data_IF_576959054000
#
_entry.id   IF_576959054000
#
_cell.length_a   1.000
_cell.length_b   1.000
_cell.length_c   1.000
_cell.angle_alpha   90.00
_cell.angle_beta   90.00
_cell.angle_gamma   90.00
#
_symmetry.space_group_name_H-M   'P 1'
#
loop_
_entity.id
_entity.type
_entity.pdbx_description
1 polymer ?
#
# COMPACT_ATOMS: atom_id res chain seq x y z
N UNK A 1 15.34 4.58 -2.47
CA UNK A 1 15.63 3.62 -2.27
C UNK A 1 14.24 2.99 -1.56
N UNK A 2 14.42 1.01 -2.40
CA UNK A 2 12.89 0.63 -2.40
C UNK A 2 13.22 -0.73 -1.00
N UNK A 3 12.57 -0.37 -0.29
CA UNK A 3 12.64 -1.52 1.13
C UNK A 3 11.14 -2.06 0.87
N UNK A 4 11.80 -3.42 1.36
CA UNK A 4 10.31 -4.33 1.60
C UNK A 4 9.73 -4.34 3.24
N UNK A 5 8.52 -3.93 3.17
CA UNK A 5 8.06 -3.78 4.64
C UNK A 5 7.94 -4.80 5.79
N UNK A 6 8.41 -4.49 6.96
CA UNK A 6 8.43 -5.59 8.16
C UNK A 6 8.42 -4.39 9.17
N UNK A 7 8.26 -4.59 10.37
CA UNK A 7 7.53 -3.56 11.22
C UNK A 7 8.56 -2.63 11.88
N UNK A 8 9.97 -2.97 11.48
CA UNK A 8 11.09 -2.58 12.08
C UNK A 8 11.78 -1.26 10.93
N UNK A 9 11.37 -1.50 9.71
CA UNK A 9 11.68 -0.38 8.94
C UNK A 9 11.16 0.82 9.32
N UNK A 10 10.04 0.72 10.19
CA UNK A 10 9.14 2.27 10.48
C UNK A 10 9.78 3.01 11.66
N UNK A 11 11.08 2.53 11.89
CA UNK A 11 11.49 3.52 12.97
C UNK A 11 12.34 4.09 12.37
N UNK A 12 13.22 3.60 11.20
CA UNK A 12 14.56 4.30 10.46
C UNK A 12 14.41 4.30 9.51
N UNK A 13 13.49 4.96 8.68
CA UNK A 13 12.84 5.37 7.17
C UNK A 13 14.43 6.23 6.64
N UNK A 14 15.18 5.27 5.60
CA UNK A 14 16.32 6.42 4.87
C UNK A 14 15.38 7.78 4.27
N UNK A 15 15.73 8.93 3.39
CA UNK A 15 15.81 9.81 3.20
C UNK A 15 15.51 9.48 1.23
N UNK A 16 14.00 9.81 0.75
CA UNK A 16 13.75 9.12 -0.57
C UNK A 16 13.18 7.90 -0.48
N UNK A 17 12.35 7.36 0.69
CA UNK A 17 12.71 6.31 0.06
C UNK A 17 11.33 5.55 0.07
N UNK A 18 10.98 4.53 -0.97
CA UNK A 18 9.74 3.86 -1.55
C UNK A 18 9.76 2.32 -0.24
N UNK A 19 8.38 2.68 0.15
CA UNK A 19 7.91 1.23 1.25
C UNK A 19 6.63 0.66 0.11
N UNK A 20 7.02 -0.86 -0.40
CA UNK A 20 6.18 -1.83 -0.77
C UNK A 20 5.70 -2.96 -0.23
N UNK A 21 3.88 -2.84 -0.20
CA UNK A 21 3.98 -3.62 0.84
C UNK A 21 2.78 -4.54 -0.28
N UNK A 22 2.39 -5.94 0.12
CA UNK A 22 1.03 -6.46 -0.54
C UNK A 22 0.20 -6.68 -0.72
N UNK A 23 -0.46 -6.28 -1.23
CA UNK A 23 -2.08 -5.99 -0.79
C UNK A 23 -3.10 -6.54 -1.62
N UNK A 24 -4.12 -7.07 -1.83
CA UNK A 24 -5.38 -7.95 -2.16
C UNK A 24 -5.81 -7.20 -2.91
N UNK A 25 -6.76 -8.10 -4.01
CA UNK A 25 -7.97 -7.00 -4.99
C UNK A 25 -9.05 -6.92 -4.23
N UNK A 26 -9.60 -7.14 -2.63
CA UNK A 26 -10.46 -6.61 -2.39
C UNK A 26 -10.49 -5.53 -1.49
N UNK A 27 -9.36 -5.04 -1.15
CA UNK A 27 -9.91 -3.40 -0.98
C UNK A 27 -9.12 -3.49 0.36
N UNK A 28 -9.16 -4.47 1.36
CA UNK A 28 -8.76 -5.12 2.86
C UNK A 28 -8.13 -5.06 3.33
N UNK A 29 -7.73 -4.71 4.78
CA UNK A 29 -6.85 -4.92 5.73
C UNK A 29 -6.30 -6.43 5.71
N UNK A 30 -5.26 -7.05 5.33
CA UNK A 30 -5.14 -8.56 5.17
C UNK A 30 -4.27 -8.87 6.09
N UNK A 31 -3.28 -8.22 6.77
CA UNK A 31 -1.85 -8.47 7.69
C UNK A 31 -1.47 -7.63 8.78
N UNK A 32 -1.18 -7.74 9.95
CA UNK A 32 -1.03 -6.59 10.56
C UNK A 32 -0.04 -5.77 9.83
N UNK A 33 0.96 -5.73 9.33
CA UNK A 33 1.58 -4.29 7.93
C UNK A 33 0.69 -3.93 7.90
N UNK A 34 -0.02 -4.52 6.53
CA UNK A 34 -1.16 -3.74 6.10
C UNK A 34 -1.95 -2.85 7.34
N UNK A 35 -2.29 -3.17 8.36
CA UNK A 35 -2.98 -2.22 9.32
C UNK A 35 -2.03 -1.20 9.89
N UNK A 36 -0.65 -1.43 10.05
CA UNK A 36 0.63 -0.67 10.78
C UNK A 36 0.59 0.67 9.45
N UNK A 37 0.24 0.55 8.09
CA UNK A 37 0.56 1.26 7.36
C UNK A 37 -0.73 1.98 7.08
N UNK A 38 -1.84 1.51 7.27
CA UNK A 38 -3.43 2.66 7.78
C UNK A 38 -3.23 3.23 8.52
N UNK A 39 -2.70 2.89 9.84
CA UNK A 39 -2.79 3.76 10.88
C UNK A 39 -1.87 5.00 10.62
N UNK A 40 -0.68 4.54 9.66
CA UNK A 40 0.51 5.61 10.19
C UNK A 40 0.09 6.49 8.50
N UNK A 41 -0.78 5.98 7.43
CA UNK A 41 -1.26 7.12 6.42
C UNK A 41 -2.65 6.09 6.08
N UNK A 42 -3.23 7.09 6.73
CA UNK A 42 -5.09 6.32 6.21
C UNK A 42 -5.39 6.72 4.80
N UNK A 43 -4.66 8.09 4.55
CA UNK A 43 -4.84 8.31 2.84
C UNK A 43 -4.88 7.57 2.00
N UNK A 44 -3.57 7.01 2.42
CA UNK A 44 -2.82 5.56 1.28
C UNK A 44 -4.19 4.01 1.42
N UNK A 45 -4.38 4.44 2.88
CA UNK A 45 -5.64 3.09 2.53
C UNK A 45 -7.04 3.87 1.91
N UNK A 46 -6.96 4.68 2.10
CA UNK A 46 -8.38 5.16 1.46
C UNK A 46 -8.33 5.18 -0.30
N UNK A 47 -7.27 5.54 -0.77
CA UNK A 47 -7.14 5.66 -2.18
C UNK A 47 -6.85 3.98 -2.78
N UNK A 48 -6.06 3.46 -2.40
CA UNK A 48 -6.12 2.19 -2.17
C UNK A 48 -7.69 1.12 -1.92
N UNK A 49 -8.25 1.50 -1.48
CA UNK A 49 -9.77 0.86 -0.90
C UNK A 49 -10.64 1.29 -2.56
N UNK A 50 -10.34 2.74 -2.60
CA UNK A 50 -11.36 3.33 -3.62
C UNK A 50 -10.49 2.63 -5.28
N UNK A 51 -9.71 2.22 -4.88
CA UNK A 51 -9.07 1.40 -6.46
C UNK A 51 -9.79 0.44 -6.62
N UNK A 52 -9.93 -0.32 -5.74
CA UNK A 52 -10.19 -1.86 -5.94
C UNK A 52 -11.50 -1.87 -5.84
N UNK A 53 -12.55 -0.69 -5.13
CA UNK A 53 -13.68 -1.04 -5.04
C UNK A 53 -14.65 -0.74 -6.90
N UNK A 54 -13.59 0.01 -7.39
CA UNK A 54 -13.70 0.25 -8.74
C UNK A 54 -13.73 -0.87 -9.81
N UNK A 55 -12.91 -1.84 -9.58
CA UNK A 55 -12.83 -3.56 -9.95
C UNK A 55 -13.30 -4.75 -9.25
N UNK A 56 -14.53 -4.54 -8.56
CA UNK A 56 -15.14 -5.60 -7.70
C UNK A 56 -15.66 -6.25 -8.90
N UNK A 57 -16.82 -7.19 -8.36
CA UNK A 57 -17.82 -7.74 -9.01
C UNK A 57 -17.52 -8.42 -9.95
N UNK A 58 -16.42 -9.70 -10.31
CA UNK A 58 -16.33 -10.15 -11.39
C UNK A 58 -14.38 -9.27 -12.03
N UNK A 59 -14.20 -7.88 -11.61
CA UNK A 59 -13.04 -7.30 -12.43
C UNK A 59 -12.28 -6.85 -11.51
N UNK A 60 -11.71 -8.16 -10.78
CA UNK A 60 -10.45 -8.06 -9.46
C UNK A 60 -8.98 -8.81 -10.52
N UNK A 61 -9.17 -9.45 -11.09
CA UNK A 61 -7.96 -9.72 -11.96
C UNK A 61 -7.50 -8.62 -12.79
N UNK A 62 -8.14 -7.83 -13.54
CA UNK A 62 -7.58 -6.93 -13.90
C UNK A 62 -6.59 -5.74 -13.04
N UNK A 63 -6.57 -5.92 -12.04
CA UNK A 63 -6.23 -5.20 -10.98
C UNK A 63 -4.88 -5.72 -10.52
N UNK A 64 -4.76 -7.03 -10.86
CA UNK A 64 -3.49 -7.96 -10.32
C UNK A 64 -2.37 -7.99 -10.88
N UNK A 65 -1.25 -7.43 -10.43
CA UNK A 65 0.26 -7.04 -10.59
C UNK A 65 0.40 -5.62 -11.01
N UNK A 66 -0.75 -4.82 -10.57
CA UNK A 66 -0.84 -3.06 -10.57
C UNK A 66 -0.45 -2.69 -9.19
N UNK A 67 -0.11 -1.39 -8.60
CA UNK A 67 0.49 -0.83 -7.51
C UNK A 67 -0.60 0.86 -7.60
N UNK A 68 -0.83 1.21 -6.07
CA UNK A 68 -1.52 2.16 -6.23
C UNK A 68 -0.44 2.66 -5.46
N UNK A 69 0.00 3.83 -5.25
CA UNK A 69 1.48 4.73 -4.91
C UNK A 69 0.83 5.96 -4.45
N UNK A 70 0.87 6.00 -2.98
CA UNK A 70 0.62 7.35 -2.09
C UNK A 70 2.29 7.97 -1.11
N UNK A 71 2.04 9.11 -1.50
CA UNK A 71 3.20 10.23 -1.29
C UNK A 71 2.92 11.15 0.19
N UNK A 72 3.64 9.72 0.81
CA UNK A 72 3.36 10.14 2.16
C UNK A 72 3.73 11.60 2.58
N UNK A 73 4.80 12.04 1.91
CA UNK A 73 5.84 13.03 2.28
C UNK A 73 6.61 12.77 0.95
N UNK A 74 7.12 14.29 0.77
CA UNK A 74 7.92 14.86 -0.63
C UNK A 74 9.36 13.81 -0.33
N UNK A 75 9.49 12.82 0.45
CA UNK A 75 10.72 11.94 0.07
C UNK A 75 10.33 10.66 0.58
N UNK A 76 9.06 9.96 0.85
CA UNK A 76 8.74 8.65 1.23
C UNK A 76 6.96 8.53 0.26
N UNK A 77 7.28 7.48 -0.55
CA UNK A 77 6.41 7.01 -1.41
C UNK A 77 5.87 5.62 -0.72
N UNK A 78 4.64 5.68 -0.44
CA UNK A 78 3.83 4.19 -0.21
C UNK A 78 3.20 3.27 -1.17
N UNK A 79 3.78 2.42 -1.74
CA UNK A 79 3.42 1.59 -2.51
C UNK A 79 2.41 0.09 -2.44
N UNK A 80 1.58 0.59 -2.35
CA UNK A 80 0.09 -0.94 -2.48
C UNK A 80 0.16 -1.72 -3.63
N UNK A 81 1.28 -2.67 -3.46
CA UNK A 81 1.27 -3.47 -4.73
C UNK A 81 0.08 -4.69 -4.53
N UNK A 82 -0.91 -4.53 -5.46
CA UNK A 82 -1.46 -5.93 -5.52
C UNK A 82 -1.53 -7.24 -6.41
N UNK A 83 -1.39 -7.93 -5.39
CA UNK A 83 -0.85 -9.53 -6.06
C UNK A 83 -1.90 -10.25 -5.46
#
# INVERSE_FOLDING_TARGET
>A
MITEVNESIFRNLPDYSVIVHQCNTKGWLGTSISKEIAARWPESFKQYHEYCSWFKDGHEDEILGTFVGYNASPTLIVCNAIT
#
